data_IF_645057295812
#
_entry.id   IF_645057295812
#
_cell.length_a   1.000
_cell.length_b   1.000
_cell.length_c   1.000
_cell.angle_alpha   90.00
_cell.angle_beta   90.00
_cell.angle_gamma   90.00
#
_symmetry.space_group_name_H-M   'P 1'
#
loop_
_entity.id
_entity.type
_entity.pdbx_description
1 polymer ?
#
# COMPACT_ATOMS: atom_id res chain seq x y z
N UNK A 1 2.33 -12.67 1.10
CA UNK A 1 1.36 -11.79 0.02
C UNK A 1 3.06 -11.00 -0.91
N UNK A 2 2.66 -10.49 -1.78
CA UNK A 2 4.32 -10.14 -2.68
C UNK A 2 4.28 -8.66 -1.77
N UNK A 3 3.42 -8.24 -0.73
CA UNK A 3 4.25 -7.12 -0.08
C UNK A 3 4.98 -7.33 0.59
N UNK A 4 5.63 -8.79 1.20
CA UNK A 4 6.53 -9.41 2.17
C UNK A 4 7.73 -10.02 1.53
N UNK A 5 7.87 -9.53 0.04
CA UNK A 5 9.15 -10.55 -0.52
C UNK A 5 9.57 -9.26 -1.02
N UNK A 6 10.88 -9.20 -0.49
CA UNK A 6 11.77 -8.61 -1.48
C UNK A 6 11.67 -8.32 -2.58
N UNK A 7 11.53 -6.99 -3.34
CA UNK A 7 11.36 -6.99 -4.76
C UNK A 7 12.77 -7.08 -5.02
N UNK A 8 13.92 -6.96 -4.79
CA UNK A 8 15.32 -7.79 -5.17
C UNK A 8 15.52 -9.14 -5.60
N UNK A 9 14.54 -10.00 -4.91
CA UNK A 9 14.41 -11.27 -5.53
C UNK A 9 13.62 -11.34 -6.69
N UNK A 10 12.50 -10.72 -6.76
CA UNK A 10 12.17 -10.77 -8.15
C UNK A 10 12.52 -10.22 -9.26
N UNK A 11 13.31 -9.60 -8.96
CA UNK A 11 14.20 -9.21 -9.92
C UNK A 11 15.39 -10.02 -10.71
N UNK A 12 16.16 -10.54 -9.45
CA UNK A 12 17.14 -12.08 -10.22
C UNK A 12 16.35 -12.85 -10.83
N UNK A 13 15.45 -12.99 -9.92
CA UNK A 13 14.46 -14.08 -10.76
C UNK A 13 13.95 -14.11 -11.81
N UNK A 14 13.26 -12.73 -12.31
CA UNK A 14 13.19 -11.94 -13.63
C UNK A 14 14.02 -12.08 -14.74
N UNK A 15 15.63 -12.28 -14.04
CA UNK A 15 16.68 -12.99 -14.82
C UNK A 15 17.02 -13.43 -15.12
N UNK A 16 17.20 -14.21 -14.25
CA UNK A 16 16.86 -15.68 -14.83
C UNK A 16 16.38 -16.60 -15.46
N UNK A 17 15.08 -16.45 -15.74
CA UNK A 17 14.07 -16.59 -16.48
C UNK A 17 14.45 -15.67 -17.87
N UNK A 18 14.98 -14.78 -17.88
CA UNK A 18 15.32 -13.87 -19.16
C UNK A 18 15.81 -14.50 -19.91
N UNK A 19 16.61 -15.07 -19.99
CA UNK A 19 17.55 -15.99 -21.05
C UNK A 19 16.29 -17.45 -21.78
N UNK A 20 15.45 -17.82 -21.06
CA UNK A 20 14.31 -18.39 -22.06
C UNK A 20 13.02 -17.35 -22.73
N UNK A 21 13.23 -16.06 -22.28
CA UNK A 21 11.95 -14.92 -23.28
C UNK A 21 13.18 -14.24 -24.37
N UNK A 22 12.40 -14.71 -25.83
CA UNK A 22 12.37 -14.11 -26.57
C UNK A 22 12.31 -12.09 -26.91
N UNK A 23 11.15 -12.01 -26.49
CA UNK A 23 11.25 -10.61 -26.26
C UNK A 23 11.26 -9.53 -24.81
N UNK A 24 10.19 -9.40 -23.96
CA UNK A 24 10.29 -8.93 -22.59
C UNK A 24 9.42 -9.86 -21.67
N UNK A 25 9.50 -9.04 -20.40
CA UNK A 25 7.82 -9.78 -19.21
C UNK A 25 7.40 -8.40 -19.06
N UNK A 26 6.01 -8.69 -18.55
CA UNK A 26 5.24 -7.72 -17.77
C UNK A 26 5.98 -8.09 -16.19
N UNK A 27 7.02 -7.20 -15.76
CA UNK A 27 7.42 -6.74 -14.48
C UNK A 27 7.11 -5.63 -13.67
N UNK A 28 5.95 -6.17 -12.77
CA UNK A 28 4.93 -5.65 -11.69
C UNK A 28 6.33 -5.44 -10.18
N UNK A 29 6.39 -4.15 -9.92
CA UNK A 29 6.88 -4.05 -8.84
C UNK A 29 6.64 -3.42 -7.75
N UNK A 30 6.05 -3.95 -6.60
CA UNK A 30 4.99 -3.95 -5.60
C UNK A 30 6.48 -3.31 -4.08
N UNK A 31 6.01 -2.41 -3.84
CA UNK A 31 6.81 -1.49 -2.46
C UNK A 31 6.17 -0.69 -1.29
N UNK A 32 6.52 -0.77 -0.59
CA UNK A 32 5.87 -0.78 0.72
C UNK A 32 7.06 0.28 1.02
N UNK A 33 6.38 1.48 1.70
CA UNK A 33 7.00 2.74 1.28
C UNK A 33 7.59 3.34 0.71
N UNK A 34 7.41 3.37 -0.55
CA UNK A 34 8.55 3.69 -2.00
C UNK A 34 9.30 5.06 -1.72
N UNK A 35 10.39 5.38 -1.39
CA UNK A 35 11.62 6.45 -1.71
C UNK A 35 12.23 6.49 -3.01
N UNK A 36 12.36 7.40 -3.10
CA UNK A 36 13.64 8.04 -4.58
C UNK A 36 14.24 7.27 -4.78
N UNK A 37 15.13 7.10 -3.06
CA UNK A 37 16.70 6.04 -3.31
C UNK A 37 16.15 4.52 -3.52
N UNK A 38 15.10 3.89 -3.00
CA UNK A 38 15.03 2.96 -2.70
C UNK A 38 14.50 2.38 -4.43
N UNK A 39 13.50 3.24 -5.11
CA UNK A 39 13.49 3.36 -6.86
C UNK A 39 14.92 3.19 -7.67
N UNK A 40 15.23 4.03 -7.44
CA UNK A 40 16.54 4.20 -8.01
C UNK A 40 17.91 3.30 -8.00
N UNK A 41 18.07 2.55 -6.75
CA UNK A 41 18.60 1.39 -6.31
C UNK A 41 18.41 0.42 -7.20
N UNK A 42 16.82 -0.01 -7.32
CA UNK A 42 16.02 -1.17 -7.88
C UNK A 42 16.16 -1.23 -9.40
N UNK A 43 15.86 0.40 -9.72
CA UNK A 43 16.51 0.51 -11.49
C UNK A 43 17.64 0.29 -11.84
N UNK A 44 18.69 0.64 -11.45
CA UNK A 44 19.87 0.22 -11.09
C UNK A 44 20.14 -1.05 -11.34
N UNK A 45 20.21 -1.74 -10.19
CA UNK A 45 19.96 -3.15 -10.16
C UNK A 45 19.24 -3.62 -11.20
N UNK A 46 18.03 -3.83 -11.86
CA UNK A 46 17.39 -4.24 -13.15
C UNK A 46 18.51 -3.76 -14.14
N UNK A 47 18.76 -3.09 -14.51
CA UNK A 47 19.53 -2.21 -15.34
C UNK A 47 21.04 -3.47 -15.27
N UNK A 48 21.59 -2.96 -14.40
CA UNK A 48 22.95 -4.38 -14.29
C UNK A 48 22.50 -5.71 -14.35
N UNK A 49 21.50 -6.18 -14.38
CA UNK A 49 21.20 -7.61 -14.38
C UNK A 49 21.23 -8.02 -16.37
N UNK A 50 21.13 -6.52 -16.72
CA UNK A 50 20.34 -6.99 -18.23
C UNK A 50 19.03 -6.97 -18.77
N UNK A 51 18.09 -6.70 -17.61
CA UNK A 51 16.41 -6.92 -17.57
C UNK A 51 16.27 -5.74 -18.66
N UNK A 52 15.77 -6.20 -20.17
CA UNK A 52 14.75 -5.77 -21.05
C UNK A 52 13.63 -4.55 -20.59
N UNK A 53 12.75 -5.07 -19.48
CA UNK A 53 11.94 -4.12 -18.99
C UNK A 53 12.21 -4.63 -17.28
N UNK A 54 12.99 -3.26 -16.76
CA UNK A 54 13.34 -3.07 -15.47
C UNK A 54 12.04 -2.53 -14.40
N UNK A 55 10.88 -2.38 -14.59
CA UNK A 55 9.55 -1.73 -14.60
C UNK A 55 8.70 -1.87 -14.83
N UNK A 56 7.31 -2.18 -15.18
CA UNK A 56 5.96 -2.05 -15.70
C UNK A 56 5.41 -1.00 -15.02
N UNK A 57 4.23 -1.27 -13.39
CA UNK A 57 4.03 -0.59 -12.88
C UNK A 57 4.85 -0.94 -11.56
N UNK A 58 4.89 0.38 -10.65
CA UNK A 58 5.24 0.47 -9.32
C UNK A 58 3.51 0.39 -8.87
N UNK A 59 4.15 -0.56 -8.19
CA UNK A 59 2.27 -0.63 -6.79
C UNK A 59 3.03 -0.36 -5.67
N UNK A 60 2.39 0.56 -5.48
CA UNK A 60 2.66 1.28 -3.83
C UNK A 60 1.55 1.04 -2.85
N UNK A 61 1.42 0.42 -1.40
CA UNK A 61 0.92 0.61 -0.33
C UNK A 61 1.42 1.33 0.66
N UNK A 62 -0.11 2.77 1.13
CA UNK A 62 -0.02 3.81 2.13
C UNK A 62 0.70 2.94 3.50
N UNK A 63 1.20 3.80 4.38
CA UNK A 63 1.91 3.05 5.43
C UNK A 63 0.81 2.78 6.53
N UNK A 64 -0.21 3.71 6.47
CA UNK A 64 -1.63 3.14 6.96
C UNK A 64 -2.64 2.21 6.15
N UNK A 65 -2.59 1.46 6.36
CA UNK A 65 -4.39 1.03 5.62
C UNK A 65 -5.48 1.27 6.40
N UNK A 66 -6.08 2.25 5.88
CA UNK A 66 -7.16 1.75 6.29
C UNK A 66 -8.46 0.76 7.14
N UNK A 67 -8.49 0.79 8.43
CA UNK A 67 -9.47 -0.21 8.99
C UNK A 67 -10.56 -0.19 7.86
N UNK A 68 -10.68 -1.41 7.14
CA UNK A 68 -11.68 -1.75 6.19
C UNK A 68 -12.50 -2.37 7.61
N UNK A 69 -13.47 -1.02 7.36
CA UNK A 69 -14.49 -1.67 8.25
C UNK A 69 -15.50 -2.14 7.81
N UNK A 70 -16.04 -3.62 7.74
CA UNK A 70 -17.23 -4.31 7.49
C UNK A 70 -18.44 -3.99 7.76
N UNK A 71 -19.25 -4.73 7.88
CA UNK A 71 -20.93 -4.23 8.18
C UNK A 71 -20.74 -5.30 8.89
N UNK A 72 -20.20 -6.50 9.16
CA UNK A 72 -20.19 -7.10 10.31
C UNK A 72 -19.76 -6.61 11.88
N UNK A 73 -19.03 -5.26 11.82
CA UNK A 73 -18.35 -4.91 12.87
C UNK A 73 -19.05 -4.41 13.69
N UNK A 74 -20.90 -4.13 13.64
CA UNK A 74 -21.72 -3.84 14.99
C UNK A 74 -22.32 -5.19 15.13
N UNK A 75 -22.30 -6.56 14.79
CA UNK A 75 -22.44 -7.83 14.97
C UNK A 75 -21.09 -8.03 15.92
N UNK A 76 -20.35 -7.95 15.13
CA UNK A 76 -18.68 -7.87 16.19
C UNK A 76 -18.65 -7.49 18.23
N UNK A 77 -19.11 -6.08 17.68
CA UNK A 77 -19.14 -4.99 18.85
C UNK A 77 -20.49 -4.97 19.70
N UNK A 78 -21.60 -6.33 19.23
CA UNK A 78 -22.62 -6.59 20.04
C UNK A 78 -22.39 -8.00 20.49
N UNK A 79 -21.41 -8.78 19.74
CA UNK A 79 -20.84 -9.83 20.60
C UNK A 79 -19.89 -9.79 21.64
N UNK A 80 -18.97 -8.99 21.65
CA UNK A 80 -18.41 -8.27 22.44
C UNK A 80 -19.37 -7.69 23.84
N UNK A 81 -20.25 -7.17 23.46
CA UNK A 81 -21.19 -6.19 25.00
C UNK A 81 -21.10 -6.77 25.89
N UNK A 82 -20.96 -8.48 25.92
CA UNK A 82 -21.62 -9.35 26.95
C UNK A 82 -19.98 -8.70 28.64
N UNK A 83 -19.18 -8.06 28.27
CA UNK A 83 -18.02 -7.79 28.94
C UNK A 83 -17.66 -6.09 29.16
N UNK A 84 -18.35 -5.56 29.93
CA UNK A 84 -18.25 -4.11 30.29
C UNK A 84 -16.69 -3.72 30.70
N UNK A 85 -16.15 -3.08 30.61
CA UNK A 85 -15.16 -1.62 31.20
C UNK A 85 -14.78 -0.76 30.14
N UNK A 86 -15.09 0.55 30.11
CA UNK A 86 -13.60 1.41 30.21
C UNK A 86 -14.20 2.42 28.44
N UNK A 87 -15.12 3.15 28.03
CA UNK A 87 -15.50 3.66 27.05
C UNK A 87 -15.21 5.48 27.25
N UNK A 88 -15.44 6.21 27.93
CA UNK A 88 -15.66 7.96 27.72
C UNK A 88 -13.99 8.61 27.38
N UNK A 89 -13.02 7.75 26.99
CA UNK A 89 -11.71 7.81 26.28
C UNK A 89 -12.12 7.59 24.47
N UNK A 90 -12.57 6.73 24.46
CA UNK A 90 -12.67 6.44 22.91
C UNK A 90 -13.93 7.42 22.26
N UNK A 91 -14.88 7.31 23.10
CA UNK A 91 -15.99 8.34 22.60
C UNK A 91 -15.60 10.08 22.68
N UNK A 92 -14.61 10.09 23.21
CA UNK A 92 -14.00 12.05 23.46
C UNK A 92 -13.42 12.02 22.13
N UNK A 93 -12.20 10.88 21.76
CA UNK A 93 -11.49 10.90 20.33
C UNK A 93 -12.34 10.66 19.17
N UNK A 94 -13.18 10.48 19.37
CA UNK A 94 -14.25 10.21 18.13
C UNK A 94 -14.99 11.15 17.27
N UNK A 95 -15.63 11.92 18.92
CA UNK A 95 -16.05 13.61 18.35
C UNK A 95 -14.97 14.68 18.68
N UNK A 96 -14.13 14.55 18.72
CA UNK A 96 -12.99 15.57 18.36
C UNK A 96 -12.52 15.13 16.83
N UNK A 97 -12.54 14.26 15.96
CA UNK A 97 -12.54 13.85 14.44
C UNK A 97 -13.63 14.01 14.11
N UNK A 98 -14.88 14.40 14.75
CA UNK A 98 -16.35 14.88 13.82
C UNK A 98 -16.27 16.27 13.74
N UNK A 99 -15.48 17.13 14.45
CA UNK A 99 -15.38 18.39 14.80
C UNK A 99 -14.26 19.58 14.11
N UNK A 100 -13.40 18.46 13.21
CA UNK A 100 -12.90 19.17 12.32
C UNK A 100 -13.50 19.19 10.87
N UNK A 101 -13.98 20.29 10.91
CA UNK A 101 -15.09 20.69 9.01
C UNK A 101 -13.66 20.81 8.69
N UNK A 102 -13.13 20.51 7.35
CA UNK A 102 -12.29 20.90 6.40
C UNK A 102 -12.13 22.23 6.12
N UNK A 103 -11.35 23.76 6.73
CA UNK A 103 -11.71 24.84 6.46
C UNK A 103 -11.50 25.15 4.85
N UNK A 104 -11.33 24.42 4.04
CA UNK A 104 -11.44 25.18 2.78
C UNK A 104 -12.17 24.07 1.63
N UNK A 105 -13.01 24.96 1.25
CA UNK A 105 -13.78 24.70 0.35
C UNK A 105 -13.34 24.42 -1.06
N UNK A 106 -13.28 23.36 -1.99
CA UNK A 106 -13.25 23.01 -3.10
C UNK A 106 -13.27 23.72 -4.13
N UNK A 107 -13.17 24.88 -4.34
CA UNK A 107 -12.82 26.16 -5.21
C UNK A 107 -12.54 25.59 -6.70
N UNK A 108 -13.18 24.54 -6.94
CA UNK A 108 -12.25 23.69 -8.33
C UNK A 108 -13.39 22.99 -9.02
N UNK A 109 -14.99 22.70 -8.56
CA UNK A 109 -15.46 21.78 -9.30
C UNK A 109 -16.70 23.30 -10.27
N UNK A 110 -16.51 23.93 -10.32
CA UNK A 110 -17.55 25.17 -11.54
C UNK A 110 -16.67 25.93 -12.25
N UNK A 111 -16.17 24.97 -13.19
CA UNK A 111 -16.25 25.20 -14.65
C UNK A 111 -15.95 24.30 -15.79
#
# INVERSE_FOLDING_TARGET
TVWEIKQRHVLDLAADRGAYIDQSQSLNIHMVDASTAKLSSMHFHGWGLGLKTGMYYLRTKAAADAIKFTVEVDKVRRAGSSSAVGSSAEQKAIEELKAGEPKYSCVGCSS
#
